data_IF_567926852820
#
_entry.id   IF_567926852820
#
_cell.length_a   1.000
_cell.length_b   1.000
_cell.length_c   1.000
_cell.angle_alpha   90.00
_cell.angle_beta   90.00
_cell.angle_gamma   90.00
#
_symmetry.space_group_name_H-M   'P 1'
#
loop_
_entity.id
_entity.type
_entity.pdbx_description
1 polymer ?
#
# COMPACT_ATOMS: atom_id res chain seq x y z
N UNK A 1 30.44 19.62 35.46
CA UNK A 1 30.43 18.11 34.70
C UNK A 1 29.17 17.27 34.72
N UNK A 2 29.34 16.65 35.93
CA UNK A 2 27.94 15.80 36.74
C UNK A 2 26.14 16.19 36.01
N UNK A 3 26.55 17.29 36.33
CA UNK A 3 25.09 18.10 35.60
C UNK A 3 24.85 17.87 33.97
N UNK A 4 25.76 18.34 33.46
CA UNK A 4 25.59 17.94 32.04
C UNK A 4 25.35 16.29 31.36
N UNK A 5 26.24 15.29 32.39
CA UNK A 5 25.84 13.92 32.00
C UNK A 5 24.62 13.96 32.24
N UNK A 6 23.90 14.09 33.34
CA UNK A 6 22.54 13.81 33.76
C UNK A 6 21.48 14.06 32.73
N UNK A 7 21.65 15.33 32.45
CA UNK A 7 20.72 16.14 31.24
C UNK A 7 21.38 15.21 29.83
N UNK A 8 22.53 14.50 29.53
CA UNK A 8 22.28 13.67 27.91
C UNK A 8 21.50 12.62 28.44
N UNK A 9 22.06 12.04 29.02
CA UNK A 9 21.25 10.75 29.84
C UNK A 9 19.85 10.97 29.39
N UNK A 10 19.17 12.04 29.97
CA UNK A 10 17.52 12.03 29.87
C UNK A 10 17.30 12.67 28.84
N UNK A 11 17.65 13.11 27.80
CA UNK A 11 17.84 13.15 26.54
C UNK A 11 17.83 11.94 25.34
N UNK A 12 18.91 11.25 25.99
CA UNK A 12 18.72 10.00 25.64
C UNK A 12 17.52 8.91 25.70
N UNK A 13 16.48 8.96 26.90
CA UNK A 13 15.81 8.09 27.31
C UNK A 13 14.52 8.63 26.65
N UNK A 14 14.50 9.83 26.35
CA UNK A 14 12.67 10.26 25.73
C UNK A 14 12.81 9.99 23.87
N UNK A 15 14.07 9.87 23.28
CA UNK A 15 14.03 9.72 22.26
C UNK A 15 13.68 8.07 21.54
N UNK A 16 13.87 7.21 22.99
CA UNK A 16 13.42 5.48 22.07
C UNK A 16 12.03 5.60 22.39
N UNK A 17 11.29 5.98 23.50
CA UNK A 17 9.80 6.36 23.46
C UNK A 17 9.09 6.73 22.53
N UNK A 18 9.24 7.18 22.30
CA UNK A 18 8.70 8.87 21.09
C UNK A 18 8.69 7.71 19.62
N UNK A 19 10.12 7.05 19.42
CA UNK A 19 10.31 6.01 18.34
C UNK A 19 9.27 4.52 18.59
N UNK A 20 9.19 3.86 19.42
CA UNK A 20 8.50 2.71 19.71
C UNK A 20 6.59 3.28 19.62
N UNK A 21 6.60 4.42 20.28
CA UNK A 21 4.76 4.95 19.72
C UNK A 21 4.37 5.00 18.44
N UNK A 22 5.48 5.71 17.59
CA UNK A 22 4.88 5.75 16.10
C UNK A 22 5.07 4.40 15.64
N UNK A 23 6.24 3.36 15.89
CA UNK A 23 6.42 1.92 15.55
C UNK A 23 4.71 1.02 15.61
N UNK A 24 4.55 1.15 17.13
CA UNK A 24 2.75 0.60 17.55
C UNK A 24 1.88 1.07 16.52
N UNK A 25 1.86 2.77 16.30
CA UNK A 25 0.27 2.92 15.83
C UNK A 25 0.55 2.62 14.28
N UNK A 26 1.86 2.79 13.59
CA UNK A 26 1.91 2.45 12.19
C UNK A 26 1.50 0.85 12.43
N UNK A 27 2.19 -0.07 12.81
CA UNK A 27 2.10 -0.81 12.88
C UNK A 27 0.28 -1.37 13.00
N UNK A 28 -0.24 -0.79 13.79
CA UNK A 28 -2.25 -0.80 13.83
C UNK A 28 -2.60 -0.62 12.66
N UNK A 29 -1.97 0.74 12.21
CA UNK A 29 -2.67 1.74 11.09
C UNK A 29 -1.78 1.65 9.97
N UNK A 30 -1.34 0.45 9.16
CA UNK A 30 0.15 0.64 8.14
C UNK A 30 -0.03 1.74 7.47
N UNK A 31 0.78 2.53 7.06
CA UNK A 31 1.49 3.63 6.11
C UNK A 31 1.01 2.92 4.66
N UNK A 32 0.59 3.76 3.61
CA UNK A 32 -0.20 3.44 2.22
C UNK A 32 1.16 2.95 1.71
N UNK A 33 2.92 2.93 2.10
CA UNK A 33 3.85 2.69 1.40
C UNK A 33 4.14 1.00 1.83
N UNK A 34 3.25 0.61 2.81
CA UNK A 34 3.27 -0.19 3.36
C UNK A 34 2.33 -1.52 2.91
N UNK A 35 1.06 -0.84 1.72
CA UNK A 35 0.11 -1.93 1.22
C UNK A 35 0.43 -2.44 0.04
N UNK A 36 0.48 -3.58 -0.04
CA UNK A 36 0.31 -4.66 -1.14
C UNK A 36 -0.11 -3.71 -2.49
N UNK A 37 0.92 -3.84 -3.73
CA UNK A 37 0.95 -4.11 -4.83
C UNK A 37 0.62 -5.08 -5.65
N UNK A 38 -0.52 -5.28 -6.48
CA UNK A 38 -0.63 -5.99 -7.16
C UNK A 38 -0.24 -5.93 -8.66
N UNK A 39 -0.60 -7.21 -9.62
CA UNK A 39 -0.50 -7.11 -11.52
C UNK A 39 -1.86 -7.48 -12.05
N UNK A 40 -2.15 -6.16 -12.23
CA UNK A 40 -3.69 -6.40 -13.02
C UNK A 40 -3.12 -6.51 -14.45
N UNK A 41 -3.69 -7.68 -14.72
CA UNK A 41 -3.51 -8.08 -16.06
C UNK A 41 -4.61 -8.15 -17.35
N UNK A 42 -5.09 -7.65 -17.76
CA UNK A 42 -5.46 -7.37 -18.99
C UNK A 42 -5.42 -8.08 -20.18
N UNK A 43 -6.21 -9.13 -20.18
CA UNK A 43 -6.10 -10.44 -21.11
C UNK A 43 -6.67 -10.14 -22.23
N UNK A 44 -6.02 -10.29 -23.52
CA UNK A 44 -6.63 -10.05 -25.00
C UNK A 44 -7.67 -8.39 -25.22
N UNK A 45 -6.96 -7.23 -24.34
CA UNK A 45 -7.55 -5.90 -24.02
C UNK A 45 -9.06 -6.45 -23.75
N UNK A 46 -9.47 -7.29 -22.98
CA UNK A 46 -11.62 -7.58 -22.05
C UNK A 46 -11.53 -7.33 -21.05
N UNK A 47 -11.40 -5.88 -21.01
CA UNK A 47 -11.93 -4.92 -20.56
C UNK A 47 -12.56 -3.71 -20.58
N UNK A 48 -13.34 -3.40 -19.84
CA UNK A 48 -14.79 -2.33 -19.92
C UNK A 48 -14.15 -1.13 -18.90
N UNK A 49 -14.30 0.44 -19.43
CA UNK A 49 -14.37 1.31 -18.48
C UNK A 49 -14.83 0.76 -17.44
N UNK A 50 -16.54 0.49 -17.10
CA UNK A 50 -16.95 -0.13 -16.18
C UNK A 50 -16.46 -1.06 -15.32
N UNK A 51 -15.61 -1.96 -15.74
CA UNK A 51 -14.97 -2.82 -15.30
C UNK A 51 -13.81 -2.54 -14.45
N UNK A 52 -13.24 -1.48 -15.30
CA UNK A 52 -11.81 -0.69 -14.44
C UNK A 52 -12.45 0.47 -13.20
N UNK A 53 -13.66 0.75 -13.26
CA UNK A 53 -13.75 1.14 -12.24
C UNK A 53 -14.51 0.36 -11.01
N UNK A 54 -14.95 -1.07 -11.09
CA UNK A 54 -15.42 -1.57 -9.90
C UNK A 54 -14.16 -2.84 -9.50
N UNK A 55 -13.15 -3.04 -10.01
CA UNK A 55 -11.65 -3.22 -9.77
C UNK A 55 -10.89 -2.43 -8.83
N UNK A 56 -10.87 -1.13 -9.41
CA UNK A 56 -10.36 0.25 -8.58
C UNK A 56 -10.81 0.03 -7.21
N UNK A 57 -12.41 0.56 -7.30
CA UNK A 57 -13.15 0.54 -6.04
C UNK A 57 -13.00 -0.72 -5.19
N UNK A 58 -13.03 -1.78 -5.54
CA UNK A 58 -12.35 -3.23 -4.98
C UNK A 58 -11.16 -3.07 -4.32
N UNK A 59 -9.92 -3.17 -5.16
CA UNK A 59 -8.78 -2.54 -4.75
C UNK A 59 -8.96 -1.38 -3.86
N UNK A 60 -9.56 -0.14 -3.19
CA UNK A 60 -9.90 0.60 -2.58
C UNK A 60 -9.82 0.09 -1.06
N UNK A 61 -11.73 -0.59 -1.14
CA UNK A 61 -12.13 -1.21 -0.32
C UNK A 61 -11.45 -2.52 0.47
N UNK A 62 -10.87 -3.05 -0.13
CA UNK A 62 -9.49 -4.24 0.43
C UNK A 62 -7.96 -4.35 0.69
N UNK A 63 -8.28 -2.67 0.58
CA UNK A 63 -6.83 -1.97 1.04
C UNK A 63 -5.48 -2.57 -0.05
N UNK A 64 -5.34 -2.44 -1.27
CA UNK A 64 -4.49 -2.76 -2.07
C UNK A 64 -3.78 -1.15 -2.43
N UNK A 65 -2.56 -0.79 -2.19
CA UNK A 65 -2.27 0.19 -2.02
C UNK A 65 -1.57 0.74 -3.74
N UNK A 66 -1.78 -0.06 -4.44
CA UNK A 66 -1.65 0.23 -6.12
C UNK A 66 -1.52 -1.04 -7.05
N UNK A 67 -1.43 -1.25 -8.11
CA UNK A 67 -0.81 -1.89 -9.48
C UNK A 67 -0.24 -1.66 -9.78
N UNK A 68 0.12 -2.99 -10.88
CA UNK A 68 1.02 -2.52 -12.67
C UNK A 68 0.45 -3.23 -13.15
N UNK A 69 -0.35 -2.14 -14.64
CA UNK A 69 -1.39 -2.54 -15.38
C UNK A 69 -0.35 -3.06 -16.20
N UNK A 70 -1.12 -4.01 -17.10
CA UNK A 70 -0.31 -5.01 -18.35
C UNK A 70 -1.60 -5.50 -19.09
N UNK A 71 -1.10 -5.29 -20.38
CA UNK A 71 -2.48 -5.69 -21.73
C UNK A 71 -1.39 -6.38 -22.13
N UNK A 72 -2.24 -8.17 -22.02
CA UNK A 72 -1.35 -9.25 -22.66
C UNK A 72 -1.81 -9.94 -23.38
N UNK A 73 -1.31 -10.83 -24.25
CA UNK A 73 -2.20 -11.49 -25.40
C UNK A 73 -1.90 -12.96 -24.67
N UNK A 74 -1.61 -13.58 -24.05
CA UNK A 74 -1.26 -14.83 -23.44
C UNK A 74 -2.30 -14.99 -22.15
N UNK A 75 -2.95 -15.97 -22.53
CA UNK A 75 -3.87 -16.48 -21.16
C UNK A 75 -5.17 -16.70 -21.30
N UNK A 76 -6.06 -16.91 -20.32
CA UNK A 76 -7.36 -17.05 -20.87
C UNK A 76 -8.14 -16.14 -19.77
N UNK A 77 -9.83 -16.15 -19.65
CA UNK A 77 -10.22 -15.20 -18.68
C UNK A 77 -11.80 -15.13 -19.07
N UNK A 78 -11.86 -13.64 -18.71
CA UNK A 78 -13.30 -13.29 -19.41
C UNK A 78 -13.43 -12.69 -20.35
N UNK A 79 -14.31 -12.75 -21.37
CA UNK A 79 -14.46 -11.82 -22.84
C UNK A 79 -15.60 -10.91 -22.57
N UNK A 80 -15.10 -9.71 -23.36
CA UNK A 80 -16.42 -8.53 -22.87
C UNK A 80 -16.73 -8.04 -24.18
N UNK A 81 -17.94 -8.14 -24.80
CA UNK A 81 -18.35 -7.66 -26.04
C UNK A 81 -17.89 -6.11 -26.32
N UNK A 82 -17.72 -5.17 -25.42
CA UNK A 82 -17.19 -3.90 -25.73
C UNK A 82 -16.43 -4.05 -24.91
N UNK A 83 -15.29 -3.60 -25.65
CA UNK A 83 -13.64 -3.12 -25.05
C UNK A 83 -13.48 -1.31 -25.06
N UNK A 84 -12.73 -1.19 -24.18
CA UNK A 84 -12.52 0.28 -24.11
C UNK A 84 -11.31 0.54 -25.17
#
# INVERSE_FOLDING_TARGET
MKKWLLCVALIWSSLGGLAQSTLFKNFQNPPKSAKPVVWWHWVGSNVTREGITKDLEWMQRVGIGGFQAFDVSIGGGQTVEKKV
#
